data_IF_517533852517
#
_entry.id   IF_517533852517
#
_cell.length_a   1.000
_cell.length_b   1.000
_cell.length_c   1.000
_cell.angle_alpha   90.00
_cell.angle_beta   90.00
_cell.angle_gamma   90.00
#
_symmetry.space_group_name_H-M   'P 1'
#
loop_
_entity.id
_entity.type
_entity.pdbx_description
1 polymer ?
#
# COMPACT_ATOMS: atom_id res chain seq x y z
N UNK A 1 10.58 -7.33 -18.33
CA UNK A 1 10.05 -6.67 -17.59
C UNK A 1 9.13 -7.52 -15.95
N UNK A 2 9.65 -7.44 -14.80
CA UNK A 2 9.29 -7.79 -13.93
C UNK A 2 7.85 -7.44 -13.16
N UNK A 3 6.73 -8.17 -12.97
CA UNK A 3 5.58 -7.99 -12.54
C UNK A 3 5.87 -8.08 -11.00
N UNK A 4 5.22 -7.07 -10.63
CA UNK A 4 5.23 -6.99 -8.96
C UNK A 4 3.93 -6.78 -8.44
N UNK A 5 3.45 -7.79 -7.30
CA UNK A 5 2.29 -7.53 -6.55
C UNK A 5 2.80 -6.23 -5.67
N UNK A 6 2.44 -4.71 -5.48
CA UNK A 6 2.85 -4.07 -4.40
C UNK A 6 2.57 -4.08 -3.33
N UNK A 7 1.48 -4.87 -2.66
CA UNK A 7 0.93 -4.98 -1.85
C UNK A 7 0.06 -6.25 -1.08
N UNK A 8 1.24 -6.85 -0.37
CA UNK A 8 0.48 -8.27 0.54
C UNK A 8 0.75 -8.14 2.33
N UNK A 9 0.25 -8.86 3.04
CA UNK A 9 0.76 -9.05 4.46
C UNK A 9 0.60 -10.65 4.80
N UNK A 10 1.23 -10.59 5.74
CA UNK A 10 2.08 -12.61 6.35
C UNK A 10 1.37 -11.61 7.76
N UNK A 11 0.98 -13.39 8.40
CA UNK A 11 0.57 -12.95 10.03
C UNK A 11 0.99 -14.62 10.30
N UNK A 12 0.52 -14.72 11.56
CA UNK A 12 0.56 -16.09 12.43
C UNK A 12 -0.27 -15.37 13.55
N UNK A 13 -1.78 -16.30 13.87
CA UNK A 13 -2.66 -15.57 14.56
C UNK A 13 -1.92 -15.76 16.15
N UNK A 14 -1.64 -17.07 16.19
CA UNK A 14 -0.62 -16.94 17.80
C UNK A 14 0.47 -15.77 18.28
N UNK A 15 0.92 -15.02 17.29
CA UNK A 15 2.07 -13.96 17.33
C UNK A 15 1.36 -12.78 17.43
N UNK A 16 -0.10 -12.76 16.92
CA UNK A 16 -0.44 -11.59 17.02
C UNK A 16 -0.77 -10.55 18.40
N UNK A 17 -0.05 -9.56 18.73
CA UNK A 17 -0.29 -8.56 19.49
C UNK A 17 -1.42 -7.95 19.95
N UNK A 18 -2.14 -7.99 18.64
CA UNK A 18 -3.26 -7.13 18.50
C UNK A 18 -4.22 -8.30 17.61
N UNK A 19 -5.66 -8.34 17.79
CA UNK A 19 -6.59 -8.91 17.08
C UNK A 19 -6.70 -8.60 15.47
N UNK A 20 -7.07 -9.48 14.64
CA UNK A 20 -7.77 -8.54 13.44
C UNK A 20 -9.04 -7.98 13.54
N UNK A 21 -9.18 -7.08 12.83
CA UNK A 21 -9.75 -6.20 12.68
C UNK A 21 -11.72 -6.55 12.77
N UNK A 22 -12.48 -6.24 13.19
CA UNK A 22 -14.08 -7.27 14.05
C UNK A 22 -14.38 -7.26 12.16
N UNK A 23 -14.23 -6.29 11.63
CA UNK A 23 -14.60 -6.61 10.34
C UNK A 23 -14.02 -8.01 9.38
N UNK A 24 -12.83 -8.53 9.74
CA UNK A 24 -12.46 -9.74 8.99
C UNK A 24 -12.68 -11.21 9.58
N UNK A 25 -13.78 -11.29 9.03
CA UNK A 25 -14.17 -13.08 9.09
C UNK A 25 -13.36 -13.96 9.33
N UNK A 26 -13.92 -15.22 10.26
CA UNK A 26 -13.25 -16.31 9.98
C UNK A 26 -12.63 -16.85 9.06
N UNK A 27 -12.84 -16.59 7.84
CA UNK A 27 -11.69 -16.67 6.31
C UNK A 27 -10.16 -16.29 7.05
N UNK A 28 -10.53 -15.19 7.43
CA UNK A 28 -8.79 -14.75 7.94
C UNK A 28 -8.46 -14.80 9.10
N UNK A 29 -9.06 -15.78 9.53
CA UNK A 29 -8.79 -16.07 11.76
C UNK A 29 -7.60 -17.20 11.19
N UNK A 30 -6.80 -17.30 10.43
CA UNK A 30 -5.80 -18.65 10.04
C UNK A 30 -3.94 -17.81 10.11
N UNK A 31 -3.47 -18.38 9.83
CA UNK A 31 -2.09 -18.32 9.46
C UNK A 31 -1.84 -18.03 7.94
N UNK A 32 -1.13 -16.96 7.22
CA UNK A 32 -0.98 -16.85 6.17
C UNK A 32 0.53 -16.37 6.27
N UNK A 33 1.07 -17.08 5.68
CA UNK A 33 3.04 -17.53 5.38
C UNK A 33 2.93 -17.26 4.00
N UNK A 34 4.44 -17.28 3.78
CA UNK A 34 4.92 -17.38 2.39
C UNK A 34 4.57 -18.55 1.61
N UNK A 35 4.10 -19.56 2.21
CA UNK A 35 3.97 -20.88 1.75
C UNK A 35 2.53 -20.98 1.17
N UNK A 36 1.94 -20.04 1.55
CA UNK A 36 0.12 -19.83 1.03
C UNK A 36 0.22 -19.21 -0.17
N UNK A 37 0.77 -18.18 -0.21
CA UNK A 37 0.99 -17.16 -1.43
C UNK A 37 1.96 -17.67 -2.66
N UNK A 38 2.97 -18.26 -2.18
CA UNK A 38 3.86 -18.33 -3.41
C UNK A 38 3.59 -19.54 -4.58
N UNK A 39 2.21 -20.21 -4.56
CA UNK A 39 1.84 -20.77 -5.52
C UNK A 39 1.01 -20.04 -6.20
N UNK A 40 0.38 -18.80 -5.40
CA UNK A 40 -0.64 -17.82 -6.06
C UNK A 40 0.36 -16.86 -7.03
N UNK A 41 1.34 -16.73 -6.80
CA UNK A 41 2.31 -15.71 -7.55
C UNK A 41 2.85 -16.70 -8.40
N UNK A 42 3.43 -17.37 -8.60
CA UNK A 42 3.63 -18.50 -9.51
C UNK A 42 2.33 -18.46 -10.73
N UNK A 43 1.17 -19.38 -10.50
CA UNK A 43 0.54 -18.94 -10.93
C UNK A 43 -0.21 -18.16 -11.80
N UNK A 44 -0.37 -16.64 -11.66
CA UNK A 44 -0.28 -15.56 -11.67
C UNK A 44 1.12 -15.05 -12.27
N UNK A 45 1.68 -15.49 -12.60
CA UNK A 45 3.68 -15.20 -13.35
C UNK A 45 3.49 -13.70 -12.60
N UNK A 46 3.62 -13.47 -11.44
CA UNK A 46 4.03 -12.48 -10.58
C UNK A 46 5.92 -12.65 -9.99
N UNK A 47 6.43 -12.05 -10.31
CA UNK A 47 7.98 -12.29 -9.85
C UNK A 47 7.93 -12.06 -8.63
N UNK A 48 7.60 -10.73 -7.90
CA UNK A 48 7.77 -10.67 -6.58
C UNK A 48 7.02 -9.94 -6.32
N UNK A 49 7.19 -9.72 -4.65
CA UNK A 49 5.76 -8.82 -3.59
C UNK A 49 6.61 -7.87 -2.90
N UNK A 50 5.49 -6.64 -2.24
CA UNK A 50 5.80 -6.18 -1.20
C UNK A 50 5.46 -6.45 -0.34
N UNK A 51 6.10 -6.74 0.82
CA UNK A 51 5.41 -7.25 2.13
C UNK A 51 5.09 -5.92 2.96
N UNK A 52 3.54 -5.99 3.55
CA UNK A 52 3.23 -4.46 3.86
C UNK A 52 2.87 -4.75 5.45
N UNK A 53 3.45 -3.97 6.51
CA UNK A 53 3.27 -3.86 7.97
C UNK A 53 1.59 -4.08 7.85
N UNK A 54 1.15 -5.31 8.95
CA UNK A 54 -0.02 -5.57 9.26
C UNK A 54 -0.71 -4.72 10.91
N UNK A 55 0.58 -4.47 11.66
CA UNK A 55 0.63 -3.85 12.86
C UNK A 55 1.02 -2.57 12.94
N UNK A 56 1.02 -1.45 13.41
CA UNK A 56 1.99 -0.55 14.50
C UNK A 56 2.61 -0.23 15.24
N UNK A 57 3.82 -1.95 15.04
CA UNK A 57 4.41 -2.33 16.05
C UNK A 57 6.04 -2.45 14.95
N UNK A 58 7.22 -2.22 15.50
CA UNK A 58 8.14 -2.12 15.17
C UNK A 58 9.26 -3.49 15.10
N UNK A 59 8.62 -4.40 16.20
CA UNK A 59 9.26 -5.69 16.36
C UNK A 59 8.59 -6.49 14.77
N UNK A 60 7.30 -6.20 14.20
CA UNK A 60 6.81 -6.84 13.21
C UNK A 60 7.24 -6.32 12.14
N UNK A 61 8.21 -4.75 12.14
CA UNK A 61 8.95 -4.66 11.16
C UNK A 61 10.56 -5.05 10.67
N UNK A 62 10.62 -6.01 12.09
CA UNK A 62 12.15 -6.81 12.19
C UNK A 62 11.83 -7.90 11.67
N UNK A 63 10.46 -8.52 12.39
CA UNK A 63 10.29 -10.41 11.85
C UNK A 63 10.21 -10.09 10.26
N UNK A 64 9.58 -9.05 9.55
CA UNK A 64 9.39 -9.12 7.86
C UNK A 64 10.33 -9.03 7.58
N UNK A 65 11.32 -8.21 7.39
CA UNK A 65 12.83 -7.94 7.29
C UNK A 65 13.33 -9.14 6.99
N UNK A 66 13.11 -9.73 8.91
CA UNK A 66 13.66 -11.39 8.47
C UNK A 66 13.45 -12.25 7.36
N UNK A 67 12.02 -12.63 7.33
CA UNK A 67 11.01 -13.13 6.41
C UNK A 67 11.70 -12.52 4.77
N UNK A 68 11.48 -11.42 4.20
CA UNK A 68 11.80 -11.07 2.98
C UNK A 68 13.66 -11.38 2.63
N UNK A 69 14.34 -11.53 3.61
CA UNK A 69 15.60 -11.93 3.63
C UNK A 69 15.68 -13.36 3.26
N UNK A 70 14.85 -14.02 4.17
CA UNK A 70 14.58 -15.68 3.56
C UNK A 70 13.91 -16.03 2.57
N UNK A 71 12.71 -14.62 1.86
CA UNK A 71 12.33 -15.20 0.80
C UNK A 71 12.51 -14.47 -0.64
N UNK A 72 13.33 -15.18 -1.69
CA UNK A 72 13.55 -14.35 -2.72
C UNK A 72 12.50 -13.33 -3.72
N UNK A 73 11.37 -13.80 -3.28
CA UNK A 73 10.45 -13.21 -3.86
C UNK A 73 9.51 -11.76 -2.98
N UNK A 74 10.17 -11.97 -2.22
CA UNK A 74 9.90 -10.32 -1.40
C UNK A 74 10.78 -9.33 -1.55
N UNK A 75 10.82 -8.96 -2.54
CA UNK A 75 12.01 -7.77 -3.18
C UNK A 75 11.57 -6.63 -2.10
N UNK A 76 10.68 -6.22 -1.47
CA UNK A 76 10.86 -4.93 0.23
C UNK A 76 9.46 -5.41 1.20
N UNK A 77 9.87 -4.13 1.77
CA UNK A 77 9.16 -4.64 3.27
C UNK A 77 8.80 -3.06 3.34
N UNK A 78 7.36 -2.43 3.71
CA UNK A 78 6.80 -1.49 4.14
C UNK A 78 6.70 -1.68 5.36
N UNK A 79 7.42 -1.23 6.32
CA UNK A 79 7.00 -1.54 7.59
C UNK A 79 7.16 -0.47 8.73
N UNK A 80 7.25 -0.16 10.13
CA UNK A 80 6.42 0.35 10.74
C UNK A 80 7.37 1.23 11.11
N UNK A 81 7.19 2.59 11.97
CA UNK A 81 8.56 3.35 12.32
C UNK A 81 7.56 4.43 13.68
N UNK A 82 7.90 4.77 14.92
CA UNK A 82 7.10 5.54 15.77
C UNK A 82 7.68 6.63 15.30
N UNK A 83 6.70 7.57 13.72
CA UNK A 83 6.95 8.73 13.43
C UNK A 83 6.28 10.03 14.77
N UNK A 84 5.07 9.51 15.40
CA UNK A 84 5.08 10.87 16.90
C UNK A 84 5.93 10.66 17.51
N UNK A 85 6.90 10.16 17.40
CA UNK A 85 8.77 10.44 18.57
C UNK A 85 9.92 10.64 17.35
N UNK A 86 10.38 11.72 16.81
CA UNK A 86 11.22 12.03 16.09
C UNK A 86 12.57 11.21 16.59
N UNK A 87 12.88 11.38 17.67
CA UNK A 87 14.32 10.86 17.93
C UNK A 87 14.30 9.36 18.09
N UNK A 88 12.89 8.82 18.35
CA UNK A 88 12.85 7.11 18.31
C UNK A 88 13.02 7.08 16.69
N UNK A 89 12.16 7.92 15.89
CA UNK A 89 12.47 7.28 14.50
C UNK A 89 13.71 7.42 13.83
N UNK A 90 14.58 8.44 14.42
CA UNK A 90 15.54 8.48 13.72
C UNK A 90 16.67 7.18 14.41
N UNK A 91 16.66 7.10 15.49
CA UNK A 91 17.56 5.49 15.76
C UNK A 91 16.74 4.44 15.17
N UNK A 92 15.42 4.43 14.99
CA UNK A 92 15.01 2.81 14.30
C UNK A 92 15.11 3.00 12.84
N UNK A 93 15.28 4.40 12.03
CA UNK A 93 16.06 4.44 10.75
C UNK A 93 17.45 4.25 10.55
N UNK A 94 18.18 5.01 11.97
CA UNK A 94 20.08 4.29 11.54
C UNK A 94 19.89 2.69 11.68
N UNK A 95 18.66 2.22 12.53
CA UNK A 95 19.33 0.71 12.74
C UNK A 95 19.02 -0.21 11.34
N UNK A 96 17.54 0.16 11.03
CA UNK A 96 17.44 -0.28 9.34
C UNK A 96 18.09 -0.14 8.51
N UNK A 97 19.09 0.91 8.17
CA UNK A 97 19.97 1.79 7.55
C UNK A 97 20.97 0.54 6.76
N UNK A 98 21.13 -0.69 6.87
CA UNK A 98 22.12 -1.72 6.48
C UNK A 98 21.03 -2.76 6.26
N UNK A 99 19.68 -2.63 5.87
CA UNK A 99 18.54 -3.67 5.67
C UNK A 99 18.00 -2.78 4.06
N UNK A 100 18.50 -3.52 3.42
CA UNK A 100 18.51 -3.08 1.80
C UNK A 100 16.86 -3.40 1.54
N UNK A 101 16.06 -4.34 1.85
CA UNK A 101 14.69 -4.48 1.76
C UNK A 101 14.11 -3.55 2.54
N UNK A 102 13.96 -3.06 3.38
CA UNK A 102 13.49 -2.04 4.11
C UNK A 102 12.95 -0.82 2.89
N UNK A 103 12.03 -0.77 2.57
CA UNK A 103 12.14 -0.01 1.18
C UNK A 103 10.96 1.12 1.74
N UNK A 104 10.20 1.13 2.62
CA UNK A 104 8.85 2.55 3.14
C UNK A 104 8.92 2.10 4.46
N UNK A 105 7.76 2.78 5.22
CA UNK A 105 6.93 2.76 6.15
C UNK A 105 5.21 2.74 5.77
N UNK A 106 4.49 2.17 6.60
CA UNK A 106 2.94 2.76 6.97
C UNK A 106 3.00 2.87 8.39
N UNK A 107 1.70 3.93 8.59
CA UNK A 107 1.02 4.26 9.72
C UNK A 107 -0.26 4.37 9.53
N UNK A 108 -1.23 3.45 10.26
CA UNK A 108 -2.90 3.07 10.25
C UNK A 108 -3.08 4.02 10.59
N UNK A 109 -3.27 5.81 9.82
CA UNK A 109 -3.60 6.71 10.06
C UNK A 109 -5.08 6.73 10.48
N UNK A 110 -5.98 5.57 9.51
CA UNK A 110 -7.16 5.33 10.12
C UNK A 110 -7.74 5.48 11.35
N UNK A 111 -6.64 5.02 12.47
CA UNK A 111 -6.75 4.39 14.27
C UNK A 111 -6.49 5.45 14.64
N UNK A 112 -5.99 6.95 13.96
CA UNK A 112 -5.52 8.32 14.94
C UNK A 112 -7.02 9.09 15.49
N UNK A 113 -6.89 9.29 16.34
CA UNK A 113 -8.16 10.08 16.58
C UNK A 113 -8.33 11.39 16.10
N UNK A 114 -7.16 11.72 15.58
CA UNK A 114 -6.96 13.53 14.61
C UNK A 114 -6.71 13.27 13.44
N UNK A 115 -7.80 13.40 12.32
CA UNK A 115 -7.92 13.68 11.05
C UNK A 115 -6.58 14.34 10.47
N UNK A 116 -6.11 15.03 11.20
CA UNK A 116 -5.22 15.69 10.77
C UNK A 116 -3.51 15.38 11.38
N UNK A 117 -3.72 14.27 11.80
CA UNK A 117 -2.34 13.46 12.80
C UNK A 117 -0.91 13.42 11.84
N UNK A 118 -1.21 13.35 10.52
CA UNK A 118 -0.17 12.93 9.66
C UNK A 118 0.85 14.90 9.82
N UNK A 119 0.08 15.74 10.14
CA UNK A 119 0.09 16.93 9.85
C UNK A 119 1.19 17.64 10.98
N UNK A 120 0.91 16.70 12.26
CA UNK A 120 1.65 17.30 13.61
C UNK A 120 3.41 17.63 12.91
N UNK A 121 3.84 18.39 13.97
CA UNK A 121 5.13 18.71 13.69
C UNK A 121 6.21 17.45 13.86
N UNK A 122 6.07 17.03 14.90
CA UNK A 122 6.79 15.82 15.24
C UNK A 122 6.45 15.09 14.34
N UNK A 123 5.81 14.56 13.83
CA UNK A 123 5.55 13.82 12.45
C UNK A 123 6.05 14.36 11.62
N UNK A 124 5.52 15.75 10.86
CA UNK A 124 6.28 16.17 9.51
C UNK A 124 7.89 16.11 9.66
N UNK A 125 8.31 16.23 10.43
CA UNK A 125 9.66 15.78 11.10
C UNK A 125 10.31 14.60 10.87
N UNK A 126 9.73 13.48 11.09
CA UNK A 126 9.92 12.45 11.13
C UNK A 126 9.36 11.90 9.46
N UNK A 127 8.85 12.90 8.98
CA UNK A 127 8.45 12.14 7.22
C UNK A 127 9.53 12.95 6.60
N UNK A 128 10.23 13.65 7.23
CA UNK A 128 11.28 14.70 6.40
C UNK A 128 12.61 13.63 6.63
N UNK A 129 12.68 12.94 7.79
CA UNK A 129 13.78 11.88 7.97
C UNK A 129 13.57 10.60 6.25
N UNK A 130 12.82 10.38 6.56
CA UNK A 130 12.10 9.51 5.04
C UNK A 130 12.54 10.41 4.17
N UNK A 131 12.08 11.25 3.75
CA UNK A 131 12.29 11.99 1.79
C UNK A 131 14.04 11.63 2.07
N UNK A 132 14.89 12.24 3.28
CA UNK A 132 16.22 12.18 3.24
C UNK A 132 17.13 10.61 2.89
N UNK A 133 16.13 10.03 3.50
CA UNK A 133 16.56 8.65 3.13
C UNK A 133 16.22 7.81 1.97
N UNK A 134 14.66 8.54 1.23
CA UNK A 134 14.34 8.25 -0.38
C UNK A 134 13.83 6.70 0.70
N UNK A 135 12.87 6.97 1.33
CA UNK A 135 11.78 6.08 1.71
C UNK A 135 10.21 6.03 1.78
N UNK A 136 9.64 5.41 1.22
CA UNK A 136 8.17 5.96 0.46
C UNK A 136 7.37 5.94 2.21
N UNK A 137 6.47 6.54 2.42
CA UNK A 137 4.93 6.59 3.19
C UNK A 137 4.05 6.05 2.01
N UNK A 138 3.07 5.24 3.13
CA UNK A 138 2.23 4.41 2.64
C UNK A 138 1.12 5.50 3.62
N UNK A 139 0.23 6.10 3.08
CA UNK A 139 -1.05 6.39 3.75
C UNK A 139 -2.34 5.41 3.46
N UNK A 140 -3.11 5.30 4.50
CA UNK A 140 -4.47 5.00 4.34
C UNK A 140 -5.88 5.49 4.77
N UNK A 141 -5.99 6.45 4.31
CA UNK A 141 -7.03 7.59 4.53
C UNK A 141 -8.27 6.86 4.13
N UNK A 142 -9.08 7.04 5.70
CA UNK A 142 -10.67 6.64 5.57
C UNK A 142 -11.28 7.74 5.67
N UNK A 143 -11.08 8.60 5.87
CA UNK A 143 -12.37 9.69 5.53
C UNK A 143 -11.71 11.30 4.22
N UNK A 144 -12.31 11.56 4.15
CA UNK A 144 -11.92 13.17 3.77
C UNK A 144 -10.97 14.26 4.27
N UNK A 145 -11.15 13.94 5.44
CA UNK A 145 -10.48 15.18 5.96
C UNK A 145 -9.03 14.22 6.34
N UNK A 146 -8.62 12.85 6.14
CA UNK A 146 -7.77 12.47 6.21
C UNK A 146 -6.96 12.76 4.98
N UNK A 147 -7.42 12.14 3.72
CA UNK A 147 -7.05 12.68 2.81
C UNK A 147 -6.66 13.96 2.02
N UNK A 148 -7.51 14.67 2.77
CA UNK A 148 -7.04 16.04 2.79
C UNK A 148 -5.50 16.45 3.72
N UNK A 149 -5.56 16.20 4.97
CA UNK A 149 -4.66 15.82 5.30
C UNK A 149 -2.87 15.54 4.72
N UNK A 150 -3.20 14.82 3.82
CA UNK A 150 -1.98 13.46 3.39
C UNK A 150 -1.84 14.29 2.06
N UNK A 151 -2.70 15.23 1.57
CA UNK A 151 -2.04 15.93 0.31
C UNK A 151 -1.29 16.99 0.52
N UNK A 152 -2.24 17.41 2.03
CA UNK A 152 -1.18 18.63 2.46
C UNK A 152 0.20 18.27 2.76
N UNK A 153 0.23 16.93 3.78
CA UNK A 153 1.86 16.85 4.27
C UNK A 153 2.55 16.90 2.74
N UNK A 154 2.08 16.16 1.42
CA UNK A 154 2.86 16.07 0.24
C UNK A 154 3.40 17.25 -0.02
N UNK A 155 2.48 18.39 0.08
CA UNK A 155 3.32 19.70 -0.36
C UNK A 155 3.93 20.34 0.68
N UNK A 156 3.67 19.85 2.00
CA UNK A 156 4.77 20.28 3.09
C UNK A 156 6.25 19.80 3.31
N UNK A 157 5.97 18.78 2.62
CA UNK A 157 7.37 17.82 2.21
C UNK A 157 7.65 17.43 0.99
N UNK A 158 7.82 18.18 0.02
CA UNK A 158 8.07 17.87 -1.51
C UNK A 158 8.73 16.26 -1.83
N UNK A 159 9.50 16.56 -1.15
CA UNK A 159 10.47 15.25 -1.78
C UNK A 159 10.19 13.88 -1.03
N UNK A 160 9.30 13.86 -0.10
CA UNK A 160 8.25 12.75 0.55
C UNK A 160 8.00 11.83 -0.64
N UNK A 161 8.39 10.29 -0.84
CA UNK A 161 7.24 9.87 -1.99
C UNK A 161 6.30 8.98 -1.24
N UNK A 162 5.28 9.64 -1.36
CA UNK A 162 3.50 9.06 -0.98
C UNK A 162 2.91 8.33 -1.57
N UNK A 163 2.29 7.62 -1.41
CA UNK A 163 1.79 6.46 -1.58
C UNK A 163 0.40 6.37 -1.36
N UNK A 164 -0.79 6.32 -2.36
CA UNK A 164 -2.13 6.13 -1.29
C UNK A 164 -2.44 4.86 -1.73
N UNK A 165 -2.51 3.92 -0.15
CA UNK A 165 -3.19 2.98 -0.32
C UNK A 165 -4.91 2.50 -1.08
N UNK A 166 -4.86 1.35 -1.93
CA UNK A 166 -6.29 1.44 -2.24
C UNK A 166 -7.02 1.94 -2.74
N UNK A 167 -6.47 2.86 -4.09
CA UNK A 167 -7.10 3.82 -4.74
C UNK A 167 -7.78 5.07 -3.53
N UNK A 168 -7.20 5.10 -2.76
CA UNK A 168 -7.66 6.07 -1.63
C UNK A 168 -9.12 6.05 -1.66
N UNK A 169 -9.50 5.05 -1.29
CA UNK A 169 -10.86 4.24 -0.49
C UNK A 169 -12.13 4.84 -1.62
N UNK A 170 -12.26 4.39 -2.86
CA UNK A 170 -13.62 4.76 -3.52
C UNK A 170 -14.48 4.04 -2.97
N UNK A 171 -15.89 4.51 -3.22
CA UNK A 171 -17.05 4.31 -2.40
C UNK A 171 -17.93 3.71 -3.45
N UNK A 172 -17.08 2.24 -3.73
CA UNK A 172 -17.65 1.56 -4.00
C UNK A 172 -19.00 0.81 -4.16
N UNK A 173 -19.34 0.17 -3.08
CA UNK A 173 -20.61 -0.21 -2.81
C UNK A 173 -21.68 0.19 -2.58
N UNK A 174 -21.88 1.83 -2.21
CA UNK A 174 -23.18 3.08 -2.16
C UNK A 174 -22.59 3.69 -3.90
N UNK A 175 -22.52 3.05 -4.65
CA UNK A 175 -22.32 3.51 -6.21
C UNK A 175 -21.80 5.25 -6.07
N UNK A 176 -21.07 5.71 -5.06
CA UNK A 176 -20.42 7.37 -5.26
C UNK A 176 -19.83 7.52 -5.71
N UNK A 177 -19.16 8.83 -6.24
CA UNK A 177 -18.07 9.52 -6.60
C UNK A 177 -17.56 10.85 -6.44
N UNK A 178 -18.38 11.94 -5.87
CA UNK A 178 -18.16 12.53 -5.12
C UNK A 178 -18.29 12.55 -3.48
N UNK A 179 -17.59 13.09 -2.75
CA UNK A 179 -16.08 13.89 -2.65
C UNK A 179 -14.87 13.26 -3.20
N UNK A 180 -14.91 11.71 -3.70
CA UNK A 180 -13.82 11.33 -3.89
C UNK A 180 -12.87 11.35 -4.96
N UNK A 181 -13.66 11.67 -5.98
CA UNK A 181 -13.20 11.95 -7.23
C UNK A 181 -12.64 13.09 -7.22
N UNK A 182 -12.91 14.02 -6.58
CA UNK A 182 -12.25 15.82 -6.68
C UNK A 182 -11.47 15.41 -5.77
N UNK A 183 -11.02 15.16 -4.75
CA UNK A 183 -10.19 14.18 -3.67
C UNK A 183 -8.87 13.44 -4.81
N UNK A 184 -9.01 12.70 -5.30
CA UNK A 184 -8.08 12.22 -6.23
C UNK A 184 -7.55 12.92 -7.32
N UNK A 185 -8.34 13.97 -7.82
CA UNK A 185 -7.76 14.95 -8.84
C UNK A 185 -6.97 15.88 -8.01
N UNK A 186 -6.98 16.52 -7.03
CA UNK A 186 -6.23 16.86 -6.03
C UNK A 186 -4.89 16.59 -5.50
N UNK A 187 -5.64 15.30 -5.27
CA UNK A 187 -3.97 14.57 -5.00
C UNK A 187 -3.05 13.88 -6.19
N UNK A 188 -3.88 13.71 -7.24
CA UNK A 188 -3.20 13.43 -8.19
C UNK A 188 -2.18 15.37 -8.80
N UNK A 189 -2.92 16.61 -8.50
CA UNK A 189 -1.72 17.45 -8.99
C UNK A 189 -0.32 17.86 -7.77
N UNK A 190 -0.40 16.59 -7.22
CA UNK A 190 1.33 16.81 -6.32
C UNK A 190 1.90 15.82 -6.74
N UNK A 191 3.10 15.68 -7.55
CA UNK A 191 3.58 14.39 -8.23
C UNK A 191 4.23 13.83 -7.30
N UNK A 192 4.70 14.29 -5.94
CA UNK A 192 5.31 13.23 -5.36
C UNK A 192 4.31 12.03 -5.12
N UNK A 193 3.19 12.22 -5.12
CA UNK A 193 1.81 11.11 -4.38
C UNK A 193 1.70 9.93 -5.88
N UNK A 194 1.65 8.95 -5.44
CA UNK A 194 1.53 7.63 -6.27
C UNK A 194 0.02 6.88 -5.46
N UNK A 195 -0.41 5.78 -6.53
CA UNK A 195 -1.64 5.56 -5.59
C UNK A 195 -1.49 3.64 -6.04
N UNK A 196 -2.01 2.73 -4.85
CA UNK A 196 -1.77 1.60 -5.38
C UNK A 196 -3.30 1.03 -6.07
N UNK A 197 -3.54 0.49 -7.12
CA UNK A 197 -4.78 -0.04 -7.85
C UNK A 197 -5.15 -1.10 -6.74
N UNK A 198 -5.85 -1.40 -5.70
CA UNK A 198 -6.18 -2.55 -5.19
C UNK A 198 -7.00 -2.22 -4.33
N UNK A 199 -8.05 -2.93 -3.49
CA UNK A 199 -9.15 -2.58 -2.22
C UNK A 199 -8.49 -2.96 -0.98
N UNK A 200 -9.20 -2.49 -0.50
CA UNK A 200 -9.43 -2.20 1.45
C UNK A 200 -10.02 -2.85 1.99
N UNK A 201 -9.41 -3.15 2.96
CA UNK A 201 -10.15 -4.33 4.15
C UNK A 201 -11.64 -3.96 4.30
N UNK A 202 -11.96 -3.47 4.34
CA UNK A 202 -13.48 -2.31 4.48
C UNK A 202 -14.27 -2.38 3.60
N UNK A 203 -14.02 -2.30 2.37
CA UNK A 203 -14.41 -2.61 0.90
C UNK A 203 -14.83 -4.09 0.78
N UNK A 204 -13.69 -4.76 0.70
CA UNK A 204 -13.91 -6.50 0.30
C UNK A 204 -14.52 -7.00 1.31
N UNK A 205 -14.44 -6.87 2.72
CA UNK A 205 -15.56 -7.45 3.94
C UNK A 205 -17.35 -6.95 3.64
N UNK A 206 -17.10 -6.19 2.80
CA UNK A 206 -19.08 -5.72 2.34
C UNK A 206 -19.09 -6.10 0.76
N UNK A 207 -18.19 -6.08 -0.32
CA UNK A 207 -18.26 -6.07 -1.68
C UNK A 207 -17.47 -7.21 -2.17
N UNK A 208 -18.03 -7.90 -2.97
CA UNK A 208 -17.42 -9.16 -3.97
C UNK A 208 -16.76 -8.36 -4.96
N UNK A 209 -15.69 -8.71 -5.19
CA UNK A 209 -14.87 -8.30 -6.67
C UNK A 209 -15.95 -8.17 -8.09
N UNK A 210 -15.65 -7.38 -8.33
CA UNK A 210 -16.38 -6.59 -9.49
C UNK A 210 -15.55 -5.82 -10.48
N UNK A 211 -14.78 -6.32 -11.55
CA UNK A 211 -14.25 -5.94 -12.21
C UNK A 211 -14.86 -4.58 -13.00
N UNK A 212 -16.51 -4.60 -13.40
CA UNK A 212 -16.93 -3.54 -14.10
C UNK A 212 -17.44 -2.16 -12.97
N UNK A 213 -17.87 -2.92 -11.99
CA UNK A 213 -18.05 -1.85 -10.92
C UNK A 213 -16.93 -0.79 -10.32
N UNK A 214 -16.00 -1.78 -10.55
CA UNK A 214 -14.32 -1.01 -9.90
C UNK A 214 -13.73 0.20 -10.99
N UNK A 215 -13.90 -0.30 -12.10
CA UNK A 215 -13.57 0.11 -13.75
C UNK A 215 -13.68 1.42 -13.53
N UNK A 216 -14.79 2.14 -13.43
CA UNK A 216 -14.70 4.08 -13.69
C UNK A 216 -14.13 4.20 -12.51
N UNK A 217 -13.53 4.02 -11.44
CA UNK A 217 -12.72 4.61 -10.42
C UNK A 217 -11.33 4.47 -11.03
N UNK A 218 -11.06 3.00 -11.07
CA UNK A 218 -9.49 2.89 -12.14
C UNK A 218 -9.10 3.74 -13.09
N UNK A 219 -10.09 3.65 -13.85
CA UNK A 219 -10.08 4.94 -15.21
C UNK A 219 -9.78 6.38 -14.95
N UNK A 220 -10.30 6.98 -13.81
CA UNK A 220 -10.33 8.26 -13.02
C UNK A 220 -8.75 8.29 -12.55
N UNK A 221 -8.88 7.64 -11.61
CA UNK A 221 -6.91 7.12 -11.26
C UNK A 221 -6.15 7.39 -12.05
N UNK A 222 -6.52 6.16 -13.33
CA UNK A 222 -4.85 6.53 -14.11
C UNK A 222 -5.63 7.32 -14.90
N UNK A 223 -6.07 8.06 -15.40
CA UNK A 223 -6.44 9.48 -16.06
C UNK A 223 -6.01 10.88 -15.19
N UNK A 224 -5.71 10.74 -14.45
CA UNK A 224 -5.53 11.68 -13.39
C UNK A 224 -3.44 11.52 -12.51
N UNK A 225 -3.70 10.54 -12.29
CA UNK A 225 -2.14 10.25 -11.80
C UNK A 225 -1.05 9.65 -13.43
N UNK A 226 -1.88 9.17 -14.44
CA UNK A 226 -1.07 8.30 -15.24
C UNK A 226 -0.94 7.17 -14.73
N UNK A 227 -0.53 6.27 -15.88
CA UNK A 227 0.40 4.77 -15.62
C UNK A 227 1.78 4.45 -14.60
N UNK A 228 2.20 5.46 -14.96
CA UNK A 228 3.77 5.74 -13.96
C UNK A 228 3.92 6.17 -12.70
N UNK A 229 2.42 6.70 -11.73
CA UNK A 229 2.14 6.87 -10.46
C UNK A 229 0.73 5.75 -10.17
N UNK A 230 0.85 4.34 -10.88
CA UNK A 230 -0.56 3.49 -10.65
C UNK A 230 0.67 2.41 -10.45
N UNK A 231 0.30 1.48 -9.43
CA UNK A 231 0.73 0.32 -9.22
C UNK A 231 -0.40 -0.61 -8.78
N UNK A 232 -0.19 -1.81 -9.52
CA UNK A 232 -1.13 -2.91 -9.49
C UNK A 232 -0.50 -3.49 -7.55
N UNK A 233 -1.44 -3.98 -7.12
CA UNK A 233 -1.08 -4.91 -5.78
C UNK A 233 -2.81 -5.51 -5.20
N UNK A 234 -2.02 -6.75 -4.94
CA UNK A 234 -3.56 -7.09 -4.48
C UNK A 234 -4.34 -7.23 -3.38
N UNK A 235 -3.20 -6.88 -1.90
CA UNK A 235 -3.96 -6.99 -0.89
C UNK A 235 -4.32 -8.16 -0.23
N UNK A 236 -3.79 -9.37 -0.90
CA UNK A 236 -3.61 -10.42 0.08
C UNK A 236 -3.52 -10.81 1.52
N UNK A 237 -3.49 -11.04 2.40
CA UNK A 237 -4.59 -12.20 2.38
C UNK A 237 -5.79 -11.61 1.98
N UNK A 238 -6.38 -10.21 2.62
CA UNK A 238 -7.74 -9.32 2.82
C UNK A 238 -8.27 -9.42 1.81
N UNK A 239 -8.06 -9.58 0.72
CA UNK A 239 -8.34 -9.97 -0.75
C UNK A 239 -9.49 -10.73 -0.71
N UNK A 240 -9.30 -12.18 0.12
CA UNK A 240 -10.36 -13.37 -0.03
C UNK A 240 -11.61 -13.02 0.56
N UNK A 241 -11.49 -11.89 1.53
CA UNK A 241 -13.28 -11.58 2.18
C UNK A 241 -13.95 -11.58 0.76
N UNK A 242 -12.77 -10.32 -0.22
CA UNK A 242 -14.26 -10.36 -1.61
C UNK A 242 -13.81 -10.75 -2.92
N UNK A 243 -13.03 -12.33 -2.82
CA UNK A 243 -12.82 -13.14 -4.30
C UNK A 243 -11.25 -13.70 -3.92
N UNK A 244 -11.54 -14.80 -4.96
CA UNK A 244 -10.10 -15.51 -5.10
C UNK A 244 -8.74 -14.14 -5.45
N UNK A 245 -7.82 -14.89 -4.77
CA UNK A 245 -6.26 -14.34 -5.49
C UNK A 245 -6.26 -13.92 -7.18
N UNK A 246 -6.23 -15.14 -7.72
CA UNK A 246 -6.76 -15.35 -9.35
C UNK A 246 -7.46 -14.66 -9.64
N UNK A 247 -8.69 -14.45 -9.23
CA UNK A 247 -9.92 -13.78 -10.01
C UNK A 247 -9.49 -11.92 -9.53
N UNK A 248 -8.94 -11.50 -8.67
CA UNK A 248 -8.87 -10.04 -8.36
C UNK A 248 -7.39 -9.79 -8.79
N UNK A 249 -6.76 -10.71 -9.30
CA UNK A 249 -5.32 -10.63 -9.88
C UNK A 249 -5.87 -10.32 -11.94
N UNK A 250 -6.06 -11.27 -12.14
CA UNK A 250 -7.30 -11.31 -13.28
C UNK A 250 -7.51 -10.02 -13.45
N UNK A 251 -9.01 -9.30 -12.64
CA UNK A 251 -9.28 -7.97 -12.63
C UNK A 251 -9.17 -6.67 -12.79
N UNK A 252 -7.58 -7.03 -11.77
CA UNK A 252 -6.73 -5.88 -12.25
C UNK A 252 -5.96 -5.79 -13.70
N UNK A 253 -5.47 -6.85 -14.37
CA UNK A 253 -5.17 -7.00 -15.70
C UNK A 253 -6.30 -6.43 -16.65
N UNK A 254 -7.58 -6.67 -16.17
CA UNK A 254 -8.37 -6.75 -17.18
C UNK A 254 -8.90 -5.29 -16.91
N UNK A 255 -8.91 -4.29 -16.03
CA UNK A 255 -8.83 -2.72 -15.89
C UNK A 255 -7.90 -1.92 -16.41
N UNK A 256 -6.73 -2.72 -16.73
CA UNK A 256 -5.91 -1.91 -17.16
C UNK A 256 -5.03 -2.46 -19.13
N UNK A 257 -6.16 -3.27 -19.57
CA UNK A 257 -6.43 -3.81 -20.66
C UNK A 257 -5.84 -2.73 -21.58
N UNK A 258 -6.74 -1.91 -21.74
CA UNK A 258 -6.46 -0.60 -22.57
C UNK A 258 -5.74 0.54 -22.89
N UNK A 259 -4.49 0.44 -21.56
CA UNK A 259 -3.67 0.90 -21.62
C UNK A 259 -2.24 0.59 -22.82
N UNK A 260 -1.71 1.51 -23.40
CA UNK A 260 -0.52 0.98 -23.84
C UNK A 260 0.58 -0.12 -23.33
N UNK A 261 1.04 -0.92 -24.18
CA UNK A 261 2.17 -1.77 -23.47
C UNK A 261 2.94 -1.34 -22.44
N UNK A 262 3.66 -0.32 -22.34
CA UNK A 262 4.25 0.60 -21.70
C UNK A 262 3.88 1.40 -20.48
N UNK A 263 2.32 1.55 -21.00
CA UNK A 263 1.46 1.81 -19.67
C UNK A 263 0.81 0.46 -18.62
N UNK A 264 0.33 -0.98 -19.36
CA UNK A 264 0.92 -2.06 -18.30
C UNK A 264 1.60 -2.56 -17.91
N UNK A 265 3.11 -2.22 -18.54
CA UNK A 265 4.24 -2.50 -18.25
C UNK A 265 4.31 -1.63 -16.45
N UNK A 266 4.11 -0.07 -16.80
CA UNK A 266 4.07 0.45 -15.53
C UNK A 266 3.72 0.27 -14.04
N UNK A 267 1.59 0.31 -14.86
CA UNK A 267 1.44 -0.43 -13.45
C UNK A 267 1.62 -1.73 -12.48
N UNK A 268 2.14 -2.58 -13.88
CA UNK A 268 2.40 -4.05 -13.29
C UNK A 268 3.25 -4.34 -12.69
N UNK A 269 4.76 -3.11 -12.64
CA UNK A 269 5.37 -3.41 -11.78
C UNK A 269 6.47 -2.44 -11.82
N UNK A 270 6.81 -1.73 -13.20
CA UNK A 270 7.77 -0.62 -13.82
C UNK A 270 7.89 0.51 -12.23
N UNK A 271 6.11 1.06 -11.82
CA UNK A 271 6.02 2.11 -10.89
C UNK A 271 6.36 1.67 -9.49
N UNK A 272 6.31 0.61 -9.34
CA UNK A 272 6.64 -0.38 -7.94
C UNK A 272 8.31 -0.56 -7.66
N UNK A 273 9.00 -0.76 -8.52
CA UNK A 273 10.47 -0.74 -8.61
C UNK A 273 10.85 0.69 -8.86
N UNK A 274 10.32 1.78 -9.20
CA UNK A 274 10.79 3.20 -9.53
C UNK A 274 10.67 3.91 -8.17
N UNK A 275 9.41 3.80 -7.30
CA UNK A 275 9.34 4.23 -6.13
C UNK A 275 9.69 3.82 -5.08
N UNK A 276 9.42 2.38 -5.19
CA UNK A 276 10.71 1.75 -4.07
C UNK A 276 12.29 1.46 -4.37
N UNK A 277 12.22 1.81 -5.13
CA UNK A 277 13.67 1.63 -5.31
C UNK A 277 14.43 0.44 -5.65
N UNK A 278 13.41 -0.98 -6.30
CA UNK A 278 13.98 -2.10 -5.83
C UNK A 278 15.46 -2.88 -6.68
N UNK A 279 15.96 -3.61 -6.12
CA UNK A 279 17.44 -3.80 -6.72
C UNK A 279 18.39 -2.75 -6.71
N UNK A 280 17.86 -1.55 -6.46
CA UNK A 280 18.90 -0.58 -6.62
C UNK A 280 19.14 -0.17 -5.15
N UNK A 281 19.50 -1.20 -3.87
CA UNK A 281 20.25 -0.43 -2.71
C UNK A 281 21.06 -1.51 -2.32
#
# INVERSE_FOLDING_TARGET
MSIIDAHQHFWWIAKRKQPLPPLFDNRLARDFTPGDLLPELRAAHIDSTLLVQSLDDYDETLEYLDIADAQEFVAGVVGWLPLANPAACARALDTLATRSKFVGMRHLIAYEPDPAWVLRTDVLASLRMLAQRRLAFEAIPINQQQLDAVIEAAQRVPDLLIVLNHLGRPPVPEHGWEPWASQIARAAASPNISVKLSAGGDLVARWQWSTDELRRYVDHVIERFGPDRVMAASNWPVVLLGGTFAAVWRGITDLIAALSTAGRAAVLGGTAQRIYRLGNR
#
